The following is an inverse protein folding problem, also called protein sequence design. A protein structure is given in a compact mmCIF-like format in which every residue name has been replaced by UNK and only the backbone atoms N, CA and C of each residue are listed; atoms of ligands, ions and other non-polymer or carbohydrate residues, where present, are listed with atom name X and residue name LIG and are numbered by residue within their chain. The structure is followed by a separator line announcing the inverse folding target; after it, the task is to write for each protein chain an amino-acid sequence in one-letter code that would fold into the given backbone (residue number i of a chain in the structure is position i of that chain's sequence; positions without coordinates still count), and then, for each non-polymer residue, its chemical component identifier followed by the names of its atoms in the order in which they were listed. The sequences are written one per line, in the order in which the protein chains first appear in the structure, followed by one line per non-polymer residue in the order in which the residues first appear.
data_IF_792801353002
#
_entry.id   IF_792801353002
#
_cell.length_a   1.000
_cell.length_b   1.000
_cell.length_c   1.000
_cell.angle_alpha   90.00
_cell.angle_beta   90.00
_cell.angle_gamma   90.00
#
_symmetry.space_group_name_H-M   'P 1'
#
loop_
_entity.id
_entity.type
_entity.pdbx_description
1 polymer ?
#
# COMPACT_ATOMS: atom_id res chain seq x y z
N UNK A 1 19.56 6.41 -4.71
CA UNK A 1 17.96 6.11 -4.82
C UNK A 1 17.06 7.05 -4.53
N UNK A 2 16.34 7.44 -5.45
CA UNK A 2 15.02 8.55 -5.01
C UNK A 2 13.65 7.68 -4.07
N UNK A 3 13.96 7.97 -2.81
CA UNK A 3 12.60 7.90 -2.23
C UNK A 3 11.91 9.05 -2.46
N UNK A 4 10.27 8.73 -2.48
CA UNK A 4 9.51 9.69 -2.57
C UNK A 4 8.54 10.42 -1.09
N UNK A 5 8.81 11.37 -0.93
CA UNK A 5 8.05 11.69 0.92
C UNK A 5 6.30 11.87 0.06
N UNK A 6 5.46 11.02 0.81
CA UNK A 6 4.15 11.39 0.80
C UNK A 6 3.79 11.18 2.22
N UNK A 7 3.02 12.34 2.63
CA UNK A 7 2.54 12.63 3.91
C UNK A 7 3.35 12.16 5.10
N UNK A 8 4.40 12.14 4.96
CA UNK A 8 5.53 12.73 6.07
C UNK A 8 6.15 11.33 6.28
N UNK A 9 5.90 10.07 5.07
CA UNK A 9 6.35 8.83 4.72
C UNK A 9 7.62 8.72 3.80
N UNK A 10 8.33 8.18 3.91
CA UNK A 10 9.71 7.85 2.64
C UNK A 10 8.96 6.67 1.67
N UNK A 11 8.47 6.41 0.89
CA UNK A 11 8.23 5.67 0.09
C UNK A 11 9.39 5.59 -0.89
N UNK A 12 9.96 4.27 -1.41
CA UNK A 12 10.51 3.88 -2.64
C UNK A 12 10.31 3.73 -3.75
N UNK A 13 10.75 4.50 -4.89
CA UNK A 13 10.56 4.92 -6.12
C UNK A 13 10.27 4.05 -6.86
N UNK A 14 11.30 2.78 -6.42
CA UNK A 14 11.49 1.51 -7.21
C UNK A 14 11.11 0.28 -7.17
N UNK A 15 10.73 0.11 -5.43
CA UNK A 15 10.15 -0.66 -5.03
C UNK A 15 8.94 -0.63 -4.06
N UNK A 16 8.35 -1.60 -3.49
CA UNK A 16 7.56 -1.62 -2.40
C UNK A 16 8.45 -1.44 -1.11
N UNK A 17 7.18 -0.61 -0.37
CA UNK A 17 8.11 -0.30 1.15
C UNK A 17 7.38 -1.02 2.05
N UNK A 18 7.90 -1.50 3.14
CA UNK A 18 7.53 -2.32 3.93
C UNK A 18 7.40 -1.27 5.50
N UNK A 19 6.42 -0.84 5.63
CA UNK A 19 6.30 0.74 6.86
C UNK A 19 5.24 -0.47 7.77
N UNK A 20 5.46 -0.36 9.59
CA UNK A 20 4.82 -0.86 10.42
C UNK A 20 3.16 0.07 10.16
N UNK A 21 2.36 -1.00 10.31
CA UNK A 21 1.10 -0.48 10.46
C UNK A 21 0.65 1.08 11.87
N UNK A 22 1.92 1.11 12.40
CA UNK A 22 1.92 2.45 13.86
C UNK A 22 2.52 3.65 12.99
N UNK A 23 3.30 3.44 11.98
CA UNK A 23 3.47 4.44 10.71
C UNK A 23 2.54 5.00 9.56
N UNK A 24 1.33 4.15 9.75
CA UNK A 24 0.35 4.48 9.19
C UNK A 24 -0.87 4.98 10.09
N UNK A 25 -0.73 5.28 11.38
CA UNK A 25 -1.64 5.56 11.94
C UNK A 25 -2.82 6.93 11.38
N UNK A 26 -2.02 7.85 10.47
CA UNK A 26 -2.59 8.27 10.22
C UNK A 26 -3.30 8.47 8.86
N UNK A 27 -3.20 7.16 8.12
CA UNK A 27 -3.01 6.65 7.13
C UNK A 27 -4.36 5.47 7.14
N UNK A 28 -5.46 5.61 5.88
CA UNK A 28 -6.24 4.86 5.72
C UNK A 28 -5.67 3.60 5.41
N UNK A 29 -5.97 2.53 6.13
CA UNK A 29 -5.75 1.12 5.80
C UNK A 29 -6.85 0.61 5.52
N UNK A 30 -6.75 0.03 4.28
CA UNK A 30 -8.12 -0.88 4.02
C UNK A 30 -7.94 -2.37 3.52
N UNK A 31 -7.93 -3.28 4.16
CA UNK A 31 -7.76 -4.63 4.14
C UNK A 31 -9.06 -5.76 3.65
N UNK A 32 -8.94 -6.00 2.31
CA UNK A 32 -9.71 -7.01 1.20
C UNK A 32 -9.35 -8.91 2.42
N UNK A 33 -10.39 -9.38 2.25
CA UNK A 33 -10.47 -10.87 2.82
C UNK A 33 -9.69 -11.71 1.68
N UNK A 34 -8.92 -11.13 0.85
CA UNK A 34 -7.98 -12.17 -0.14
C UNK A 34 -6.73 -12.28 0.21
N UNK A 35 -6.44 -13.45 -0.29
CA UNK A 35 -4.62 -13.17 -0.16
C UNK A 35 -4.10 -13.18 -1.56
N UNK A 36 -3.02 -11.72 -1.76
CA UNK A 36 -2.73 -11.10 -2.85
C UNK A 36 -1.20 -11.55 -2.88
N UNK A 37 -0.52 -12.50 -2.09
CA UNK A 37 0.48 -13.25 -1.99
C UNK A 37 0.67 -14.30 -0.95
N UNK A 38 0.49 -15.20 -1.54
CA UNK A 38 1.03 -16.70 -0.98
C UNK A 38 2.13 -16.49 0.18
N UNK A 39 1.42 -16.96 1.39
CA UNK A 39 2.20 -16.97 2.45
C UNK A 39 2.72 -15.64 2.77
N UNK A 40 2.37 -14.48 2.48
CA UNK A 40 2.60 -12.74 2.87
C UNK A 40 1.34 -11.78 3.40
N UNK A 41 0.60 -12.29 2.61
CA UNK A 41 -0.68 -10.90 3.73
C UNK A 41 -1.57 -11.41 2.72
N UNK A 42 -2.82 -10.02 3.10
CA UNK A 42 -4.02 -10.10 2.64
C UNK A 42 -4.08 -8.98 1.67
N UNK A 43 -4.71 -8.56 0.59
CA UNK A 43 -4.97 -7.49 -0.60
C UNK A 43 -4.92 -6.59 0.63
N UNK A 44 -4.45 -5.12 0.25
CA UNK A 44 -5.15 -4.13 0.74
C UNK A 44 -4.72 -2.82 -0.37
N UNK A 45 -5.19 -2.03 -0.13
CA UNK A 45 -4.42 -0.76 -0.24
C UNK A 45 -4.81 0.43 0.84
N UNK A 46 -3.65 2.01 0.71
CA UNK A 46 -3.20 2.34 1.62
C UNK A 46 -3.72 3.64 0.71
N UNK A 47 -4.27 4.53 1.52
CA UNK A 47 -4.38 6.07 1.48
C UNK A 47 -3.86 6.72 2.33
N UNK A 48 -2.93 8.02 2.35
CA UNK A 48 -2.53 9.06 2.41
C UNK A 48 -3.69 9.66 3.43
N UNK A 49 -3.17 10.85 4.24
CA UNK A 49 -4.32 11.98 4.27
C UNK A 49 -4.04 13.11 3.47
N UNK A 50 -4.51 13.07 2.72
CA UNK A 50 -3.82 14.30 0.98
C UNK A 50 -5.10 13.86 0.35
N UNK A 51 -6.11 15.26 0.52
CA UNK A 51 -7.20 14.85 -0.06
C UNK A 51 -7.56 14.57 -1.74
N UNK A 52 -5.93 15.23 -2.27
CA UNK A 52 -5.72 15.03 -3.84
C UNK A 52 -5.01 13.40 -3.78
N UNK A 53 -4.22 12.70 -3.28
CA UNK A 53 -4.14 11.67 -3.49
C UNK A 53 -5.23 10.48 -3.38
N UNK A 54 -4.11 9.66 -4.69
CA UNK A 54 -4.68 8.41 -4.74
C UNK A 54 -4.65 7.13 -3.98
N UNK A 55 -4.90 6.13 -3.80
CA UNK A 55 -4.63 4.62 -3.26
C UNK A 55 -3.58 4.37 -4.19
N UNK A 56 -2.61 3.84 -2.76
CA UNK A 56 -1.98 2.91 -3.00
C UNK A 56 -1.77 1.29 -2.82
N UNK A 57 -1.71 0.52 -4.08
CA UNK A 57 -1.65 -1.09 -3.25
C UNK A 57 -0.93 -1.52 -2.27
N UNK A 58 -1.54 -2.26 -1.50
CA UNK A 58 -0.82 -2.75 -0.26
C UNK A 58 -0.87 -4.33 0.12
N UNK A 59 0.13 -4.65 0.84
CA UNK A 59 0.04 -6.16 1.12
C UNK A 59 0.48 -5.70 2.39
N UNK A 60 -0.92 -6.54 3.45
CA UNK A 60 -1.18 -6.27 4.72
C UNK A 60 -1.02 -7.35 5.17
N UNK A 61 -0.31 -7.73 6.33
CA UNK A 61 -0.04 -8.48 7.59
C UNK A 61 -0.28 -8.45 8.77
N UNK A 62 -1.06 -8.39 8.62
CA UNK A 62 -1.59 -8.47 10.29
C UNK A 62 -0.41 -9.13 11.35
N UNK A 63 -0.57 -10.64 11.16
CA UNK A 63 0.69 -11.26 12.20
C UNK A 63 1.87 -10.13 12.39
N UNK A 64 2.23 -9.71 11.54
CA UNK A 64 3.90 -8.81 11.86
C UNK A 64 3.64 -7.72 11.89
N UNK A 65 2.56 -6.86 11.90
CA UNK A 65 1.65 -5.87 11.98
C UNK A 65 2.33 -5.10 10.49
N UNK A 66 2.85 -5.35 9.57
CA UNK A 66 3.42 -4.68 9.22
C UNK A 66 2.07 -3.95 7.37
N UNK A 67 2.72 -3.55 6.56
CA UNK A 67 2.21 -3.31 5.23
C UNK A 67 3.33 -2.80 4.11
N UNK A 68 3.11 -3.78 3.54
CA UNK A 68 3.97 -3.30 1.94
C UNK A 68 3.28 -2.61 1.07
N UNK A 69 3.79 -1.21 1.04
CA UNK A 69 2.76 -0.25 0.27
C UNK A 69 3.89 0.37 -1.06
N UNK A 70 3.13 -0.60 -1.91
CA UNK A 70 3.30 -0.40 -3.50
C UNK A 70 3.08 1.52 -4.10
N UNK A 71 3.81 2.19 -3.32
CA UNK A 71 4.39 3.20 -3.60
C UNK A 71 4.66 3.94 -4.45
N UNK A 72 5.57 2.80 -4.87
CA UNK A 72 6.64 3.09 -6.47
C UNK A 72 5.81 3.22 -7.85
N UNK A 73 4.50 2.97 -8.03
CA UNK A 73 4.15 2.86 -8.95
C UNK A 73 3.62 4.59 -9.35
N UNK A 74 4.03 4.48 -10.72
CA UNK A 74 3.63 6.09 -11.86
C UNK A 74 2.82 7.21 -11.03
N UNK A 75 1.47 6.32 -11.01
CA UNK A 75 0.17 6.96 -10.49
C UNK A 75 -0.22 6.22 -9.54
N UNK A 76 -1.03 6.98 -8.36
CA UNK A 76 -2.14 6.37 -7.48
C UNK A 76 -3.29 5.78 -8.76
N UNK A 77 -4.26 4.83 -7.64
CA UNK A 77 -5.25 4.50 -7.95
C UNK A 77 -6.56 5.60 -7.54
N UNK A 78 -7.43 5.47 -8.40
CA UNK A 78 -8.94 6.01 -7.66
C UNK A 78 -9.73 5.61 -6.78
N UNK A 79 -9.74 4.18 -6.59
CA UNK A 79 -10.53 3.30 -5.41
C UNK A 79 -9.36 2.21 -4.72
N UNK A 80 -9.44 2.13 -3.40
CA UNK A 80 -8.49 0.84 -2.88
C UNK A 80 -8.86 -0.50 -3.41
N UNK A 81 -10.60 -0.66 -3.86
CA UNK A 81 -10.87 -1.98 -5.04
C UNK A 81 -10.00 -2.31 -6.31
N UNK A 82 -9.52 -0.76 -6.99
CA UNK A 82 -8.84 -0.51 -7.69
C UNK A 82 -7.03 -0.89 -7.50
N UNK A 83 -6.93 -0.55 -6.66
CA UNK A 83 -5.46 -0.78 -5.96
C UNK A 83 -5.36 -2.29 -5.33
N UNK A 84 -6.27 -3.00 -5.00
CA UNK A 84 -5.59 -4.47 -4.26
C UNK A 84 -5.94 -5.00 -5.66
N UNK A 85 -6.50 -4.63 -6.94
CA UNK A 85 -7.11 -5.72 -8.41
C UNK A 85 -5.24 -5.54 -8.91
N UNK A 86 -4.27 -4.61 -8.68
CA UNK A 86 -2.73 -4.42 -8.91
C UNK A 86 -1.88 -5.82 -8.54
N UNK A 87 -2.69 -6.57 -8.26
CA UNK A 87 -1.84 -8.15 -7.38
C UNK A 87 -2.92 -8.84 -8.31
N UNK A 88 -3.81 -8.76 -8.99
CA UNK A 88 -4.51 -10.07 -9.99
C UNK A 88 -3.97 -10.10 -11.24
N UNK A 89 -3.68 -9.32 -11.82
CA UNK A 89 -2.96 -8.49 -13.10
C UNK A 89 -1.48 -9.07 -13.30
N UNK A 90 -1.22 -9.49 -12.41
CA UNK A 90 0.45 -9.98 -12.02
C UNK A 90 0.39 -11.18 -11.79
N UNK A 91 -0.79 -12.14 -11.97
CA UNK A 91 -0.89 -13.54 -12.06
C UNK A 91 -0.72 -14.45 -13.51
#
# INVERSE_FOLDING_TARGET
MEKKETANLKLHGTKPTTLNLEQLHDWVVWQFPKKCVPGKGFCGAVHPPLEKHGWFPAVINPDKQEAQIHGHLPKPYATPELAAEYFHQKS
#
